data_IF_316351253308
#
_entry.id   IF_316351253308
#
_cell.length_a   1.000
_cell.length_b   1.000
_cell.length_c   1.000
_cell.angle_alpha   90.00
_cell.angle_beta   90.00
_cell.angle_gamma   90.00
#
_symmetry.space_group_name_H-M   'P 1'
#
loop_
_entity.id
_entity.type
_entity.pdbx_description
1 polymer ?
#
# COMPACT_ATOMS: atom_id res chain seq x y z
N UNK A 1 -20.75 -9.29 9.97
CA UNK A 1 -21.27 -9.96 9.43
C UNK A 1 -21.19 -9.86 7.91
N UNK A 2 -21.39 -10.71 6.84
CA UNK A 2 -21.78 -10.33 5.63
C UNK A 2 -22.86 -11.27 5.02
N UNK A 3 -23.39 -10.62 4.29
CA UNK A 3 -24.44 -11.86 3.89
C UNK A 3 -24.45 -12.36 2.39
N UNK A 4 -24.76 -12.95 1.93
CA UNK A 4 -24.07 -13.37 0.67
C UNK A 4 -26.00 -14.27 -0.23
N UNK A 5 -26.17 -13.53 -1.10
CA UNK A 5 -27.17 -13.59 -2.01
C UNK A 5 -27.07 -14.77 -2.62
N UNK A 6 -27.95 -15.78 -1.83
CA UNK A 6 -28.34 -17.14 -2.87
C UNK A 6 -29.52 -17.32 -3.55
N UNK A 7 -29.52 -17.64 -4.71
CA UNK A 7 -30.82 -17.91 -5.71
C UNK A 7 -30.81 -19.20 -6.52
N UNK A 8 -31.71 -19.92 -5.95
CA UNK A 8 -32.25 -21.40 -5.67
C UNK A 8 -33.61 -21.32 -6.81
N UNK A 9 -33.00 -22.03 -7.55
CA UNK A 9 -33.65 -22.28 -9.58
C UNK A 9 -33.78 -23.92 -9.28
N UNK A 10 -34.80 -24.01 -9.23
CA UNK A 10 -35.45 -25.60 -9.64
C UNK A 10 -37.02 -25.47 -9.73
N UNK A 11 -38.21 -26.40 -10.39
CA UNK A 11 -39.06 -26.28 -10.40
C UNK A 11 -39.90 -26.73 -9.76
N UNK A 12 -39.03 -28.20 -8.74
CA UNK A 12 -39.76 -28.70 -7.52
C UNK A 12 -40.06 -28.00 -5.82
N UNK A 13 -40.77 -27.30 -5.80
CA UNK A 13 -41.14 -26.75 -4.34
C UNK A 13 -40.98 -27.47 -2.89
N UNK A 14 -40.44 -28.45 -2.99
CA UNK A 14 -39.89 -29.48 -2.52
C UNK A 14 -38.25 -29.38 -2.07
N UNK A 15 -37.62 -29.10 -3.27
CA UNK A 15 -36.50 -29.19 -3.42
C UNK A 15 -35.98 -27.74 -3.06
N UNK A 16 -36.46 -26.56 -3.19
CA UNK A 16 -36.19 -25.16 -2.58
C UNK A 16 -36.66 -25.08 -1.31
N UNK A 17 -37.71 -25.65 -0.71
CA UNK A 17 -37.74 -25.94 0.67
C UNK A 17 -37.13 -26.17 1.09
N UNK A 18 -36.35 -27.32 0.62
CA UNK A 18 -35.36 -28.54 1.29
C UNK A 18 -34.06 -27.47 1.77
N UNK A 19 -33.70 -26.83 0.43
CA UNK A 19 -32.24 -26.24 0.56
C UNK A 19 -32.65 -25.11 1.30
N UNK A 20 -33.45 -24.41 1.13
CA UNK A 20 -34.12 -22.92 2.01
C UNK A 20 -33.71 -23.18 3.78
N UNK A 21 -34.56 -24.88 3.94
CA UNK A 21 -34.36 -25.07 5.67
C UNK A 21 -33.01 -25.21 6.00
N UNK A 22 -32.43 -25.56 4.78
CA UNK A 22 -30.89 -26.33 5.36
C UNK A 22 -30.34 -25.07 5.92
N UNK A 23 -30.15 -23.96 4.92
CA UNK A 23 -29.62 -23.06 5.28
C UNK A 23 -29.56 -21.49 5.02
N UNK A 24 -31.11 -21.46 5.64
CA UNK A 24 -31.30 -20.52 6.33
C UNK A 24 -30.92 -20.15 7.59
N UNK A 25 -30.60 -21.54 8.50
CA UNK A 25 -29.94 -21.45 9.91
C UNK A 25 -28.68 -21.54 9.77
N UNK A 26 -27.73 -21.49 8.73
CA UNK A 26 -26.31 -22.19 8.39
C UNK A 26 -25.30 -20.98 8.55
N UNK A 27 -23.90 -20.61 9.08
CA UNK A 27 -23.32 -19.91 8.68
C UNK A 27 -21.90 -20.29 8.25
N UNK A 28 -21.20 -19.58 7.51
CA UNK A 28 -20.00 -19.79 7.40
C UNK A 28 -18.60 -19.13 8.00
N UNK A 29 -18.33 -19.65 8.71
CA UNK A 29 -16.42 -18.57 9.37
C UNK A 29 -15.71 -19.17 8.73
N UNK A 30 -14.57 -19.02 8.88
CA UNK A 30 -13.81 -19.17 8.44
C UNK A 30 -12.47 -18.52 9.97
N UNK A 31 -11.49 -19.42 10.05
CA UNK A 31 -10.93 -19.24 11.57
C UNK A 31 -9.40 -18.21 11.39
N UNK A 32 -9.32 -17.89 10.03
CA UNK A 32 -8.74 -16.80 9.80
C UNK A 32 -9.14 -15.43 9.09
N UNK A 33 -10.59 -15.59 9.37
CA UNK A 33 -11.67 -14.71 8.95
C UNK A 33 -12.27 -13.90 10.44
N UNK A 34 -12.29 -12.19 10.64
CA UNK A 34 -13.02 -12.14 11.72
C UNK A 34 -14.81 -11.85 11.34
N UNK A 35 -14.69 -12.16 10.17
CA UNK A 35 -16.18 -12.47 9.58
C UNK A 35 -17.00 -13.41 9.48
N UNK A 36 -18.23 -13.84 9.93
CA UNK A 36 -18.71 -15.20 9.92
C UNK A 36 -19.80 -14.58 8.62
N UNK A 37 -20.37 -15.41 7.59
CA UNK A 37 -20.83 -15.21 6.35
C UNK A 37 -22.30 -15.92 6.31
N UNK A 38 -23.57 -15.03 6.20
CA UNK A 38 -24.58 -15.72 6.21
C UNK A 38 -25.52 -15.61 5.29
N UNK A 39 -26.67 -16.45 4.82
CA UNK A 39 -27.40 -16.59 3.48
C UNK A 39 -28.57 -15.81 3.35
N UNK A 40 -29.13 -14.85 2.27
CA UNK A 40 -30.29 -14.64 2.30
C UNK A 40 -30.74 -15.60 0.59
N UNK A 41 -31.46 -16.30 1.07
CA UNK A 41 -32.77 -17.19 -0.18
C UNK A 41 -33.46 -16.29 -0.85
N UNK A 42 -33.63 -16.51 -2.08
CA UNK A 42 -34.41 -16.38 -3.11
C UNK A 42 -34.78 -17.50 -4.33
N UNK A 43 -35.95 -17.35 -4.29
CA UNK A 43 -36.71 -18.88 -5.29
C UNK A 43 -36.63 -18.00 -6.57
N UNK A 44 -36.52 -19.49 -7.39
CA UNK A 44 -37.31 -19.17 -8.64
C UNK A 44 -37.42 -20.34 -8.85
N UNK A 45 -38.75 -20.52 -10.14
CA UNK A 45 -39.45 -21.76 -10.45
C UNK A 45 -39.33 -22.58 -11.41
N UNK A 46 -38.30 -21.37 -12.54
CA UNK A 46 -37.98 -21.69 -14.07
C UNK A 46 -36.57 -21.08 -14.92
N UNK A 47 -36.88 -21.07 -15.54
CA UNK A 47 -35.19 -20.23 -15.86
C UNK A 47 -35.53 -18.92 -16.02
N UNK A 48 -36.47 -18.60 -16.51
CA UNK A 48 -36.97 -17.44 -16.43
C UNK A 48 -37.11 -16.31 -16.15
N UNK A 49 -37.49 -16.50 -14.48
CA UNK A 49 -37.78 -16.06 -13.51
C UNK A 49 -36.45 -16.07 -13.00
N UNK A 50 -35.62 -16.57 -12.78
CA UNK A 50 -34.06 -16.84 -12.82
C UNK A 50 -33.27 -15.76 -12.98
N UNK A 51 -33.45 -15.25 -14.73
CA UNK A 51 -32.96 -14.20 -15.93
C UNK A 51 -33.85 -13.04 -14.95
N UNK A 52 -34.87 -12.81 -14.38
CA UNK A 52 -35.62 -11.93 -14.15
C UNK A 52 -34.99 -11.30 -12.76
N UNK A 53 -34.79 -12.20 -11.63
CA UNK A 53 -34.17 -11.87 -10.72
C UNK A 53 -32.46 -11.74 -10.68
N UNK A 54 -32.04 -12.10 -11.42
CA UNK A 54 -30.30 -12.01 -11.56
C UNK A 54 -30.14 -10.56 -11.90
N UNK A 55 -31.32 -9.58 -13.51
CA UNK A 55 -31.67 -8.77 -13.42
C UNK A 55 -31.69 -7.60 -12.52
N UNK A 56 -32.54 -8.30 -11.79
CA UNK A 56 -33.33 -7.20 -10.86
C UNK A 56 -32.75 -6.79 -9.56
N UNK A 57 -31.90 -7.94 -9.37
CA UNK A 57 -31.29 -7.94 -7.85
C UNK A 57 -29.70 -8.49 -7.91
N UNK A 58 -28.94 -7.77 -6.89
CA UNK A 58 -27.44 -8.75 -6.82
C UNK A 58 -27.98 -10.19 -6.33
N UNK A 59 -26.92 -11.01 -6.97
CA UNK A 59 -26.71 -12.09 -6.83
C UNK A 59 -25.63 -12.65 -6.61
N UNK A 60 -25.38 -13.52 -5.26
CA UNK A 60 -23.77 -13.98 -5.11
C UNK A 60 -23.48 -15.77 -5.84
N UNK A 61 -24.62 -16.57 -5.23
CA UNK A 61 -24.27 -17.80 -5.45
C UNK A 61 -25.77 -18.07 -6.21
N UNK A 62 -25.87 -19.14 -7.47
CA UNK A 62 -26.69 -19.19 -8.03
C UNK A 62 -26.79 -21.04 -7.62
N UNK A 63 -27.90 -21.95 -7.23
CA UNK A 63 -28.03 -23.18 -7.22
C UNK A 63 -29.03 -23.29 -8.38
N UNK A 64 -28.58 -24.08 -9.75
CA UNK A 64 -29.21 -24.34 -10.55
C UNK A 64 -29.56 -25.63 -10.98
N UNK A 65 -31.25 -26.06 -11.03
CA UNK A 65 -31.35 -27.29 -11.63
C UNK A 65 -30.89 -27.17 -13.18
N UNK A 66 -30.33 -28.09 -13.80
CA UNK A 66 -30.51 -28.97 -14.88
C UNK A 66 -31.67 -28.87 -15.72
N UNK A 67 -32.87 -29.47 -15.46
CA UNK A 67 -33.82 -29.65 -16.16
C UNK A 67 -35.17 -29.06 -15.31
N UNK A 68 -35.23 -27.48 -16.28
CA UNK A 68 -36.77 -26.47 -15.70
C UNK A 68 -37.62 -26.34 -17.06
N UNK A 69 -38.83 -26.19 -16.69
CA UNK A 69 -39.91 -26.22 -17.62
C UNK A 69 -39.47 -25.08 -18.49
N UNK A 70 -39.69 -24.41 -19.47
CA UNK A 70 -39.14 -23.47 -20.74
C UNK A 70 -37.75 -23.70 -20.96
N UNK A 71 -37.29 -22.99 -20.27
CA UNK A 71 -35.58 -22.55 -20.75
C UNK A 71 -34.79 -23.59 -19.73
N UNK A 72 -34.09 -24.32 -20.09
CA UNK A 72 -33.22 -25.23 -19.63
C UNK A 72 -32.19 -24.87 -18.25
N UNK A 73 -31.92 -25.22 -17.55
CA UNK A 73 -31.10 -24.49 -16.83
C UNK A 73 -29.11 -24.42 -17.36
N UNK A 74 -29.06 -24.94 -18.52
CA UNK A 74 -27.63 -24.77 -19.35
C UNK A 74 -27.77 -23.55 -20.20
N UNK A 75 -29.09 -23.47 -20.39
CA UNK A 75 -29.12 -22.06 -21.29
C UNK A 75 -28.92 -20.73 -19.97
N UNK A 76 -30.02 -20.90 -19.49
CA UNK A 76 -29.49 -19.71 -17.57
C UNK A 76 -28.00 -19.68 -17.69
N UNK A 77 -27.24 -20.76 -17.44
CA UNK A 77 -25.83 -20.59 -17.63
C UNK A 77 -25.30 -20.06 -18.85
N UNK A 78 -25.52 -20.40 -19.93
CA UNK A 78 -25.20 -19.61 -21.00
C UNK A 78 -25.27 -18.04 -21.38
N UNK A 79 -26.57 -17.40 -20.40
CA UNK A 79 -27.00 -16.83 -20.25
C UNK A 79 -25.86 -15.37 -19.22
N UNK A 80 -26.00 -16.52 -18.21
CA UNK A 80 -25.21 -15.66 -17.19
C UNK A 80 -23.72 -15.30 -17.60
N UNK A 81 -23.08 -16.25 -18.15
CA UNK A 81 -21.80 -16.06 -18.98
C UNK A 81 -21.37 -14.86 -19.90
N UNK A 82 -22.83 -14.99 -20.68
CA UNK A 82 -22.97 -14.01 -21.72
C UNK A 82 -22.81 -12.78 -21.09
N UNK A 83 -23.88 -12.23 -20.45
CA UNK A 83 -23.99 -10.93 -19.69
C UNK A 83 -23.20 -10.90 -18.26
N UNK A 84 -22.22 -11.65 -19.04
CA UNK A 84 -20.83 -11.56 -17.56
C UNK A 84 -21.06 -11.14 -16.36
N UNK A 85 -22.25 -11.47 -15.59
CA UNK A 85 -22.41 -11.73 -13.91
C UNK A 85 -21.49 -12.31 -13.24
N UNK A 86 -21.06 -11.67 -12.30
CA UNK A 86 -20.32 -11.90 -11.43
C UNK A 86 -20.92 -12.59 -9.99
N UNK A 87 -21.28 -14.22 -10.66
CA UNK A 87 -21.70 -15.11 -9.60
C UNK A 87 -21.22 -16.00 -9.62
N UNK A 88 -21.38 -17.12 -8.70
CA UNK A 88 -20.71 -18.48 -8.58
C UNK A 88 -22.00 -19.12 -9.12
N UNK A 89 -22.10 -19.94 -10.17
CA UNK A 89 -23.13 -21.07 -10.26
C UNK A 89 -22.99 -22.51 -9.99
N UNK A 90 -23.83 -23.37 -8.88
CA UNK A 90 -23.82 -24.59 -8.53
C UNK A 90 -24.92 -25.17 -9.32
N UNK A 91 -24.97 -25.92 -10.71
CA UNK A 91 -25.39 -26.74 -10.85
C UNK A 91 -25.77 -27.80 -10.04
N UNK A 92 -27.46 -28.24 -10.05
CA UNK A 92 -27.86 -29.36 -9.18
C UNK A 92 -28.50 -30.19 -10.42
N UNK A 93 -28.42 -31.56 -10.17
CA UNK A 93 -28.57 -31.98 -11.26
C UNK A 93 -29.03 -34.00 -10.96
N UNK A 94 -30.23 -34.20 -11.74
CA UNK A 94 -30.84 -35.80 -11.42
C UNK A 94 -30.03 -36.30 -12.40
N UNK A 95 -29.13 -36.48 -13.26
CA UNK A 95 -28.42 -37.22 -14.10
C UNK A 95 -26.53 -36.71 -14.16
N UNK A 96 -26.32 -37.45 -12.89
CA UNK A 96 -24.53 -37.18 -13.00
C UNK A 96 -24.27 -37.90 -13.79
N UNK A 97 -24.02 -37.59 -15.13
CA UNK A 97 -22.75 -38.32 -15.66
C UNK A 97 -21.47 -37.33 -15.91
N UNK A 98 -20.27 -37.96 -15.84
CA UNK A 98 -19.10 -37.52 -15.76
C UNK A 98 -19.08 -36.45 -17.23
N UNK A 99 -19.56 -36.37 -18.34
CA UNK A 99 -19.88 -35.79 -19.78
C UNK A 99 -19.98 -34.71 -19.29
N UNK A 100 -21.82 -34.79 -18.43
CA UNK A 100 -22.18 -33.07 -17.84
C UNK A 100 -21.93 -32.36 -17.20
N UNK A 101 -20.92 -33.10 -16.12
CA UNK A 101 -20.44 -32.05 -15.32
C UNK A 101 -18.98 -31.59 -16.14
N UNK A 102 -18.33 -32.01 -16.97
CA UNK A 102 -17.49 -31.48 -17.84
C UNK A 102 -17.52 -30.61 -18.58
N UNK A 103 -18.94 -30.68 -19.16
CA UNK A 103 -19.52 -29.92 -20.29
C UNK A 103 -19.97 -28.38 -19.17
N UNK A 104 -20.73 -28.75 -18.24
CA UNK A 104 -21.21 -27.39 -17.31
C UNK A 104 -20.39 -26.75 -16.64
N UNK A 105 -18.99 -27.43 -16.31
CA UNK A 105 -17.89 -26.74 -16.19
C UNK A 105 -17.00 -25.87 -16.83
N UNK A 106 -17.16 -26.33 -18.17
CA UNK A 106 -16.44 -25.72 -19.50
C UNK A 106 -17.18 -24.38 -19.96
N UNK A 107 -19.04 -24.83 -19.15
CA UNK A 107 -19.79 -23.40 -19.56
C UNK A 107 -19.55 -22.73 -18.82
N UNK A 108 -19.38 -23.01 -17.79
CA UNK A 108 -18.71 -21.44 -16.40
C UNK A 108 -19.04 -21.97 -15.54
N UNK A 109 -19.57 -23.01 -15.11
CA UNK A 109 -20.14 -23.39 -13.68
C UNK A 109 -19.16 -23.55 -12.60
N UNK A 110 -19.25 -23.23 -11.48
CA UNK A 110 -17.95 -23.53 -10.63
C UNK A 110 -18.20 -24.71 -10.04
N UNK A 111 -18.91 -25.34 -10.10
CA UNK A 111 -19.22 -26.73 -9.09
C UNK A 111 -20.47 -27.54 -9.93
N UNK A 112 -20.88 -28.96 -9.82
CA UNK A 112 -22.15 -29.18 -9.57
C UNK A 112 -22.51 -30.53 -8.82
N UNK A 113 -23.57 -30.60 -8.36
CA UNK A 113 -24.09 -31.59 -7.36
C UNK A 113 -25.44 -32.38 -7.71
N UNK A 114 -24.87 -34.06 -6.94
CA UNK A 114 -25.78 -34.98 -7.88
C UNK A 114 -27.00 -34.40 -6.86
N UNK A 115 -28.30 -35.16 -7.51
CA UNK A 115 -29.89 -35.25 -6.60
C UNK A 115 -29.73 -36.83 -6.62
N UNK A 116 -30.04 -37.31 -5.10
CA UNK A 116 -30.42 -36.41 -4.29
C UNK A 116 -28.78 -36.33 -3.58
N UNK A 117 -28.64 -35.05 -2.78
CA UNK A 117 -27.85 -34.43 -1.90
C UNK A 117 -28.64 -34.61 -0.64
N UNK A 118 -27.23 -34.92 0.64
CA UNK A 118 -27.14 -34.59 1.91
C UNK A 118 -26.95 -33.53 2.41
N UNK A 119 -27.64 -32.57 3.57
CA UNK A 119 -27.41 -31.45 3.86
C UNK A 119 -26.27 -31.21 4.08
N UNK A 120 -25.16 -32.40 4.47
CA UNK A 120 -23.70 -31.97 5.21
C UNK A 120 -23.35 -32.19 3.44
N UNK A 121 -23.44 -32.31 2.08
CA UNK A 121 -22.88 -32.18 1.06
C UNK A 121 -23.12 -30.89 0.39
N UNK A 122 -24.78 -30.32 0.44
CA UNK A 122 -25.05 -29.08 0.21
C UNK A 122 -24.14 -27.92 1.08
N UNK A 123 -23.81 -28.01 2.36
CA UNK A 123 -23.36 -26.96 3.19
C UNK A 123 -21.93 -26.92 3.14
N UNK A 124 -21.32 -28.04 3.11
CA UNK A 124 -19.82 -28.08 2.53
C UNK A 124 -19.70 -27.46 0.65
N UNK A 125 -20.06 -27.98 -0.28
CA UNK A 125 -20.68 -26.85 -1.15
C UNK A 125 -20.61 -26.08 -1.50
N UNK A 126 -21.48 -24.86 -0.19
CA UNK A 126 -21.72 -23.58 -0.27
C UNK A 126 -20.60 -23.19 0.47
N UNK A 127 -19.65 -23.58 1.64
CA UNK A 127 -18.70 -23.08 2.47
C UNK A 127 -17.82 -23.00 1.22
N UNK A 128 -17.55 -24.00 0.44
CA UNK A 128 -16.40 -24.08 -1.12
C UNK A 128 -16.58 -22.73 -1.63
N UNK A 129 -18.09 -22.56 -2.06
CA UNK A 129 -18.01 -21.29 -2.92
C UNK A 129 -18.10 -20.22 -1.99
N UNK A 130 -18.27 -20.27 -1.01
CA UNK A 130 -18.79 -18.57 -0.01
C UNK A 130 -16.83 -18.82 -0.31
N UNK A 131 -15.93 -19.36 0.53
CA UNK A 131 -14.51 -19.13 0.35
C UNK A 131 -13.98 -18.58 -0.70
N UNK A 132 -14.19 -19.29 -2.36
CA UNK A 132 -13.87 -19.08 -3.36
C UNK A 132 -14.27 -17.60 -3.62
N UNK A 133 -15.46 -17.23 -3.38
CA UNK A 133 -16.56 -15.92 -3.55
C UNK A 133 -15.41 -14.94 -2.44
N UNK A 134 -15.15 -15.12 -1.85
CA UNK A 134 -14.48 -14.13 -0.40
C UNK A 134 -12.86 -13.59 -1.15
N UNK A 135 -12.21 -15.16 -1.36
CA UNK A 135 -10.85 -14.60 -1.58
C UNK A 135 -10.56 -13.73 -2.99
N UNK A 136 -12.13 -13.85 -4.30
CA UNK A 136 -11.88 -13.34 -5.17
C UNK A 136 -12.24 -12.14 -4.75
N UNK A 137 -13.02 -12.02 -4.31
CA UNK A 137 -13.40 -10.39 -4.16
C UNK A 137 -12.36 -9.88 -3.13
N UNK A 138 -11.38 -10.21 -2.21
CA UNK A 138 -10.69 -9.62 -1.05
C UNK A 138 -9.13 -9.36 -2.78
N UNK A 139 -9.03 -10.34 -3.02
CA UNK A 139 -8.02 -10.38 -4.39
C UNK A 139 -8.28 -8.69 -5.07
N UNK A 140 -9.43 -8.72 -5.91
CA UNK A 140 -9.86 -7.66 -6.11
C UNK A 140 -9.52 -6.41 -5.45
N UNK A 141 -10.25 -6.63 -4.41
CA UNK A 141 -10.34 -5.22 -3.42
C UNK A 141 -9.25 -4.81 -3.36
N UNK A 142 -7.77 -5.38 -3.12
CA UNK A 142 -6.41 -5.23 -2.58
C UNK A 142 -5.48 -4.87 -4.45
N UNK A 143 -6.16 -5.26 -5.46
CA UNK A 143 -5.85 -4.50 -6.44
C UNK A 143 -6.45 -3.33 -7.27
N UNK A 144 -7.53 -3.11 -6.64
CA UNK A 144 -8.16 -1.91 -7.02
C UNK A 144 -7.50 -0.81 -5.86
N UNK A 145 -7.54 -1.09 -4.98
CA UNK A 145 -6.47 -0.17 -3.39
C UNK A 145 -4.99 0.40 -4.28
N UNK A 146 -4.26 -1.19 -4.19
CA UNK A 146 -3.09 -0.69 -5.26
C UNK A 146 -3.24 0.22 -6.33
N UNK A 147 -4.26 0.11 -7.36
CA UNK A 147 -4.90 1.14 -8.27
C UNK A 147 -4.71 2.41 -7.79
N UNK A 148 -5.39 2.78 -6.52
CA UNK A 148 -5.61 4.09 -6.04
C UNK A 148 -4.60 4.77 -5.69
N UNK A 149 -3.41 3.96 -5.03
CA UNK A 149 -2.81 4.73 -4.33
C UNK A 149 -1.40 4.84 -5.07
N UNK A 150 -1.24 4.14 -6.77
CA UNK A 150 -0.59 4.06 -7.70
C UNK A 150 -1.39 5.26 -8.24
N UNK A 151 -2.42 5.92 -8.30
CA UNK A 151 -3.01 6.81 -8.88
C UNK A 151 -3.15 8.17 -8.19
N UNK A 152 -2.87 7.91 -7.09
CA UNK A 152 -2.82 9.17 -5.74
C UNK A 152 -1.18 9.39 -6.13
N UNK A 153 -0.05 8.30 -5.94
CA UNK A 153 1.18 8.82 -5.98
C UNK A 153 1.54 9.78 -7.37
N UNK A 154 0.90 8.95 -8.53
CA UNK A 154 1.17 9.53 -10.08
C UNK A 154 0.78 11.69 -9.74
N UNK A 155 -0.45 12.00 -9.33
CA UNK A 155 -1.13 12.86 -9.19
C UNK A 155 0.01 13.41 -8.40
N UNK A 156 0.36 13.29 -6.54
CA UNK A 156 1.17 14.22 -5.96
C UNK A 156 2.31 14.48 -6.62
N UNK A 157 3.09 13.85 -7.34
CA UNK A 157 4.07 13.60 -8.05
C UNK A 157 4.12 14.77 -9.38
N UNK A 158 3.20 14.60 -9.84
CA UNK A 158 2.61 15.93 -11.11
C UNK A 158 3.06 16.43 -10.65
N UNK A 159 1.98 17.08 -8.82
CA UNK A 159 2.00 18.51 -8.84
C UNK A 159 2.86 18.79 -8.23
N UNK A 160 3.85 17.86 -7.54
CA UNK A 160 5.28 18.29 -6.86
C UNK A 160 6.30 18.59 -7.43
N UNK A 161 6.72 18.18 -9.22
CA UNK A 161 7.03 18.23 -9.99
C UNK A 161 6.85 19.97 -10.85
N UNK A 162 5.33 20.08 -11.66
CA UNK A 162 4.87 21.26 -11.86
C UNK A 162 5.03 22.40 -11.42
N UNK A 163 4.97 22.65 -9.88
CA UNK A 163 5.09 23.93 -8.85
C UNK A 163 6.58 24.36 -8.96
N UNK A 164 7.85 23.50 -8.65
CA UNK A 164 9.10 24.37 -8.89
C UNK A 164 9.26 24.62 -10.66
N UNK A 165 8.94 23.72 -11.42
CA UNK A 165 9.20 23.88 -12.69
C UNK A 165 8.49 25.34 -13.63
N UNK A 166 7.39 25.67 -12.93
CA UNK A 166 6.71 26.90 -13.57
C UNK A 166 7.00 28.04 -12.73
N UNK A 167 7.85 28.17 -11.43
CA UNK A 167 8.20 28.73 -10.95
C UNK A 167 9.96 29.55 -11.40
N UNK A 168 10.65 28.10 -12.20
CA UNK A 168 12.05 28.64 -13.12
C UNK A 168 11.81 29.10 -14.32
N UNK A 169 10.73 28.75 -15.27
CA UNK A 169 9.77 29.07 -16.29
C UNK A 169 9.53 30.31 -16.38
N UNK A 170 8.78 30.77 -15.10
CA UNK A 170 8.82 32.11 -14.81
C UNK A 170 10.19 33.09 -14.20
N UNK A 171 11.32 32.60 -13.86
CA UNK A 171 11.96 33.56 -13.89
C UNK A 171 13.15 33.50 -15.09
N UNK A 172 13.27 32.62 -15.90
CA UNK A 172 13.49 32.41 -16.91
C UNK A 172 13.39 33.42 -18.25
N UNK A 173 11.29 33.72 -18.03
CA UNK A 173 10.90 34.29 -18.94
C UNK A 173 11.44 35.94 -18.41
N UNK A 174 11.29 35.84 -17.04
CA UNK A 174 11.21 37.46 -16.44
C UNK A 174 12.67 38.01 -17.16
N UNK A 175 13.74 37.14 -17.14
CA UNK A 175 15.30 37.23 -17.58
C UNK A 175 14.85 37.98 -18.95
N UNK A 176 14.69 36.84 -19.86
CA UNK A 176 14.59 37.15 -21.10
C UNK A 176 13.60 38.23 -21.56
N UNK A 177 12.69 38.82 -21.03
CA UNK A 177 11.66 40.00 -21.48
C UNK A 177 12.60 41.49 -20.39
N UNK A 178 13.74 41.17 -19.86
CA UNK A 178 14.68 41.89 -19.20
C UNK A 178 14.05 43.03 -18.54
N UNK A 179 13.15 42.32 -17.14
CA UNK A 179 12.26 43.04 -16.55
C UNK A 179 13.03 43.90 -15.56
N UNK A 180 14.17 43.51 -15.31
CA UNK A 180 15.17 43.85 -14.21
C UNK A 180 16.57 44.44 -14.67
N UNK A 181 16.89 44.39 -15.86
CA UNK A 181 17.84 45.16 -16.19
C UNK A 181 18.71 44.58 -17.25
N UNK A 182 19.42 45.20 -18.34
CA UNK A 182 20.10 44.57 -19.08
C UNK A 182 21.57 43.64 -18.57
N UNK A 183 21.91 43.67 -17.39
CA UNK A 183 22.94 43.12 -17.01
C UNK A 183 22.60 41.65 -16.06
N UNK A 184 23.59 40.45 -16.21
CA UNK A 184 23.10 39.06 -15.77
C UNK A 184 23.48 39.70 -14.20
N UNK A 185 23.82 40.59 -13.43
CA UNK A 185 23.96 40.82 -11.65
C UNK A 185 22.35 41.28 -11.14
N UNK A 186 21.82 41.93 -12.20
CA UNK A 186 20.72 42.18 -12.36
C UNK A 186 19.13 40.88 -11.91
N UNK A 187 20.02 39.67 -12.16
CA UNK A 187 19.19 38.11 -12.44
C UNK A 187 19.74 37.50 -11.29
N UNK A 188 20.90 37.90 -10.30
CA UNK A 188 21.52 36.80 -9.47
C UNK A 188 20.64 36.25 -8.66
N UNK A 189 19.91 36.81 -8.01
CA UNK A 189 18.81 36.09 -7.02
C UNK A 189 17.54 35.31 -7.45
N UNK A 190 17.37 35.45 -9.01
CA UNK A 190 16.62 34.64 -9.59
C UNK A 190 17.17 33.71 -9.91
N UNK A 191 18.78 33.36 -10.54
CA UNK A 191 19.23 32.45 -11.00
C UNK A 191 19.64 31.57 -9.97
N UNK A 192 19.91 31.87 -8.90
CA UNK A 192 20.01 31.34 -7.12
C UNK A 192 18.97 30.42 -6.78
N UNK A 193 17.28 31.26 -6.98
CA UNK A 193 16.43 30.69 -7.11
C UNK A 193 16.19 29.75 -7.72
N UNK A 194 16.36 30.07 -9.07
CA UNK A 194 16.44 28.92 -10.03
C UNK A 194 16.92 27.38 -9.99
N UNK A 195 18.22 27.76 -9.45
CA UNK A 195 19.15 27.00 -9.14
C UNK A 195 18.49 25.65 -7.92
N UNK A 196 18.41 26.24 -7.08
CA UNK A 196 17.54 25.87 -5.64
C UNK A 196 16.67 25.18 -6.14
N UNK A 197 15.95 25.76 -7.11
CA UNK A 197 14.55 24.83 -7.45
C UNK A 197 15.00 23.47 -8.29
N UNK A 198 15.50 23.80 -8.69
CA UNK A 198 15.91 22.21 -10.26
C UNK A 198 16.58 21.40 -8.95
N UNK A 199 17.50 21.80 -7.87
CA UNK A 199 18.09 21.03 -6.91
C UNK A 199 17.18 20.06 -6.43
N UNK A 200 15.87 20.65 -5.51
CA UNK A 200 15.24 20.06 -5.22
C UNK A 200 14.14 19.15 -6.06
N UNK A 201 14.09 19.38 -7.38
CA UNK A 201 13.79 18.74 -8.03
C UNK A 201 14.41 17.46 -8.79
N UNK A 202 15.53 17.28 -8.81
CA UNK A 202 16.61 16.25 -8.87
C UNK A 202 16.37 15.70 -7.27
N UNK A 203 16.80 16.07 -6.44
CA UNK A 203 16.52 15.23 -5.13
C UNK A 203 15.05 14.28 -4.44
N UNK A 204 13.70 14.95 -5.54
CA UNK A 204 12.53 14.50 -5.36
C UNK A 204 12.15 13.21 -6.63
N UNK A 205 13.23 13.47 -7.62
CA UNK A 205 13.34 12.18 -8.73
C UNK A 205 13.93 11.21 -8.17
N UNK A 206 15.20 11.32 -7.28
CA UNK A 206 16.39 10.58 -6.53
C UNK A 206 15.46 9.78 -5.62
N UNK A 207 14.83 10.29 -4.70
CA UNK A 207 13.58 10.07 -3.76
C UNK A 207 12.72 9.23 -4.53
N UNK A 208 12.16 9.19 -5.48
CA UNK A 208 11.55 8.32 -6.17
C UNK A 208 11.81 7.56 -6.89
N UNK A 209 12.97 6.89 -7.35
CA UNK A 209 13.32 6.15 -7.94
C UNK A 209 14.14 5.24 -6.71
N UNK A 210 14.27 5.56 -5.54
CA UNK A 210 14.91 5.31 -4.61
C UNK A 210 13.59 4.09 -4.18
N UNK A 211 12.28 4.69 -3.87
CA UNK A 211 11.24 4.20 -3.13
C UNK A 211 10.68 2.93 -4.47
N UNK A 212 10.81 3.11 -5.42
CA UNK A 212 10.39 2.23 -7.23
C UNK A 212 11.61 1.52 -6.81
N UNK A 213 12.72 1.17 -6.49
CA UNK A 213 13.10 0.34 -6.32
C UNK A 213 13.27 -0.77 -5.21
N UNK A 214 12.91 0.12 -4.23
CA UNK A 214 12.38 -0.69 -3.02
C UNK A 214 11.58 -1.66 -3.20
N UNK A 215 9.97 -0.25 -3.53
CA UNK A 215 8.40 -1.11 -3.81
C UNK A 215 8.49 -2.66 -4.87
N UNK A 216 9.54 -2.39 -6.25
CA UNK A 216 9.66 -3.31 -7.01
C UNK A 216 10.24 -4.56 -6.17
N UNK A 217 10.86 -4.76 -5.46
CA UNK A 217 11.31 -5.87 -4.97
C UNK A 217 12.58 -6.25 -6.06
N UNK A 218 12.86 -5.85 -7.04
CA UNK A 218 13.87 -6.22 -8.09
C UNK A 218 15.09 -5.86 -8.03
N UNK A 219 15.45 -4.73 -6.88
CA UNK A 219 17.07 -4.43 -6.40
C UNK A 219 17.72 -5.96 -5.79
N UNK A 220 18.66 -6.47 -6.71
CA UNK A 220 19.60 -7.38 -6.43
C UNK A 220 20.58 -6.93 -5.02
N UNK A 221 19.74 -6.67 -3.72
CA UNK A 221 20.82 -6.25 -2.25
C UNK A 221 22.22 -6.63 -2.66
N UNK A 222 22.91 -6.21 -2.05
CA UNK A 222 24.28 -6.12 -2.17
C UNK A 222 25.20 -6.62 -0.73
N UNK A 223 24.58 -7.51 0.20
CA UNK A 223 24.66 -7.45 1.66
C UNK A 223 26.02 -8.41 1.64
N UNK A 224 26.82 -7.42 2.64
CA UNK A 224 28.50 -7.70 2.93
C UNK A 224 28.34 -6.71 4.64
N UNK A 225 28.98 -7.57 5.33
CA UNK A 225 29.57 -6.53 6.52
C UNK A 225 29.82 -5.49 6.27
N UNK A 226 29.05 -4.61 7.07
CA UNK A 226 29.36 -3.51 6.62
C UNK A 226 30.01 -2.55 7.95
N UNK A 227 30.55 -2.24 8.57
CA UNK A 227 30.42 -0.89 9.67
C UNK A 227 29.59 0.09 9.46
N UNK A 228 28.58 0.45 10.35
CA UNK A 228 27.92 1.49 10.08
C UNK A 228 28.19 2.86 10.76
N UNK A 229 29.76 2.63 11.69
CA UNK A 229 30.40 3.81 11.83
C UNK A 229 31.09 4.40 10.68
N UNK A 230 31.33 3.91 9.81
CA UNK A 230 32.16 4.64 8.85
C UNK A 230 31.12 5.16 7.68
N UNK A 231 29.99 4.69 7.34
CA UNK A 231 28.88 4.72 6.56
C UNK A 231 28.20 6.20 7.66
N UNK A 232 28.21 6.25 8.81
CA UNK A 232 27.07 7.54 9.67
C UNK A 232 28.61 8.90 9.22
N UNK A 233 29.82 7.99 9.37
CA UNK A 233 30.61 9.35 9.04
C UNK A 233 31.01 10.12 7.55
N UNK A 234 30.60 9.01 6.57
CA UNK A 234 30.87 9.48 5.34
C UNK A 234 29.22 10.30 4.87
N UNK A 235 28.20 10.33 5.86
CA UNK A 235 27.00 11.09 5.56
C UNK A 235 27.29 11.92 6.31
N UNK A 236 27.64 12.08 7.59
CA UNK A 236 28.11 13.10 8.51
C UNK A 236 29.01 14.02 7.58
N UNK A 237 30.19 13.93 7.08
CA UNK A 237 31.40 14.93 6.00
C UNK A 237 30.52 14.96 4.87
N UNK A 238 29.70 14.32 4.06
CA UNK A 238 28.94 14.85 2.61
C UNK A 238 28.15 16.23 3.33
N UNK A 239 27.36 15.83 4.86
CA UNK A 239 26.40 16.90 5.06
C UNK A 239 27.09 18.34 5.67
N UNK A 240 28.33 18.00 6.24
CA UNK A 240 29.17 19.35 7.05
C UNK A 240 28.92 20.43 6.48
N UNK A 241 29.46 21.13 4.82
CA UNK A 241 29.50 21.93 4.37
C UNK A 241 27.81 22.92 4.76
N UNK A 242 26.64 22.37 4.98
CA UNK A 242 25.22 22.58 4.58
C UNK A 242 25.13 22.76 6.82
N UNK A 243 25.90 22.13 7.07
CA UNK A 243 25.38 21.85 8.98
C UNK A 243 26.35 23.40 9.02
N UNK A 244 27.47 23.53 8.43
CA UNK A 244 28.70 24.73 8.44
C UNK A 244 27.79 26.17 8.11
N UNK A 245 26.65 26.26 7.17
CA UNK A 245 26.58 27.48 6.93
C UNK A 245 25.45 27.61 7.50
N UNK A 246 24.54 26.90 8.35
CA UNK A 246 23.60 26.93 9.13
C UNK A 246 23.82 26.85 10.63
N UNK A 247 25.89 27.16 10.96
CA UNK A 247 26.09 26.98 12.58
C UNK A 247 25.60 25.96 13.30
N UNK A 248 25.27 24.64 12.49
CA UNK A 248 24.68 23.37 13.41
C UNK A 248 25.69 22.60 13.50
N UNK A 249 26.69 21.95 15.27
CA UNK A 249 27.59 21.08 15.20
C UNK A 249 27.32 19.79 15.32
N UNK A 250 28.16 19.10 14.19
CA UNK A 250 27.54 17.52 14.34
C UNK A 250 28.46 16.51 15.50
N UNK A 251 27.62 15.64 16.10
CA UNK A 251 28.89 14.63 16.67
C UNK A 251 28.63 13.39 16.37
N UNK A 252 29.56 12.35 15.95
CA UNK A 252 29.16 10.81 16.34
C UNK A 252 29.67 10.36 17.50
N UNK A 253 28.80 9.82 18.10
CA UNK A 253 29.56 8.67 18.88
C UNK A 253 28.98 7.13 19.09
N UNK A 254 29.84 5.94 18.76
CA UNK A 254 30.20 4.92 18.76
C UNK A 254 30.51 4.34 19.63
N UNK A 255 29.79 3.34 20.56
CA UNK A 255 29.94 2.44 21.44
C UNK A 255 29.70 0.85 20.92
N UNK A 256 31.02 0.05 21.12
CA UNK A 256 30.92 -1.52 20.66
C UNK A 256 31.34 -1.65 19.15
N UNK A 257 31.23 -2.69 18.35
CA UNK A 257 31.65 -2.62 16.75
C UNK A 257 30.18 -3.20 15.99
N UNK A 258 29.82 -1.32 15.48
CA UNK A 258 28.97 -2.29 14.59
C UNK A 258 28.47 -2.57 13.16
N UNK A 259 29.06 -4.00 13.48
CA UNK A 259 29.37 -4.72 12.07
C UNK A 259 27.32 -5.46 11.90
N UNK A 260 27.13 -5.16 10.55
CA UNK A 260 26.03 -5.47 10.38
C UNK A 260 25.88 -5.93 8.94
N UNK A 261 25.30 -7.13 8.68
CA UNK A 261 25.33 -8.27 7.17
C UNK A 261 24.17 -6.91 6.61
N UNK A 262 24.77 -6.05 6.08
CA UNK A 262 23.41 -5.44 4.79
C UNK A 262 24.20 -4.49 3.67
N UNK A 263 23.00 -4.08 3.00
CA UNK A 263 23.68 -3.10 1.60
C UNK A 263 24.24 -1.78 2.10
N UNK A 264 25.11 -1.48 1.66
CA UNK A 264 25.88 -0.07 2.44
C UNK A 264 25.66 1.21 1.80
N UNK A 265 24.51 1.34 0.43
CA UNK A 265 24.23 2.01 -0.37
C UNK A 265 22.86 2.27 0.22
N UNK A 266 22.23 1.43 0.94
CA UNK A 266 20.97 1.49 1.76
C UNK A 266 21.38 2.07 2.71
N UNK A 267 22.31 1.38 3.49
CA UNK A 267 22.53 2.07 5.08
C UNK A 267 22.81 4.02 4.55
N UNK A 268 23.45 4.24 3.75
CA UNK A 268 23.56 5.51 3.59
C UNK A 268 22.55 6.10 3.23
N UNK A 269 21.61 5.46 2.31
CA UNK A 269 20.17 6.99 1.91
C UNK A 269 19.74 6.62 3.45
N UNK A 270 19.69 5.69 4.65
CA UNK A 270 19.16 5.56 5.63
C UNK A 270 19.77 7.43 6.50
N UNK A 271 21.13 6.93 6.91
CA UNK A 271 22.29 7.92 7.53
C UNK A 271 21.68 9.40 6.60
N UNK A 272 21.80 9.77 5.63
CA UNK A 272 21.63 10.41 4.87
C UNK A 272 20.36 11.53 4.96
N UNK A 273 19.39 10.70 5.13
CA UNK A 273 17.73 10.94 5.44
C UNK A 273 17.67 11.33 7.17
N UNK A 274 18.23 10.70 7.95
CA UNK A 274 18.14 10.67 9.79
C UNK A 274 18.87 12.04 9.69
N UNK A 275 20.24 12.59 9.15
CA UNK A 275 21.23 13.61 9.55
C UNK A 275 20.47 14.57 8.55
N UNK A 276 20.65 14.56 7.57
CA UNK A 276 20.37 15.57 6.74
C UNK A 276 19.14 16.55 7.49
N UNK A 277 18.07 15.64 7.65
CA UNK A 277 16.73 16.04 8.57
C UNK A 277 16.92 16.63 9.67
N UNK A 278 17.79 15.92 10.90
CA UNK A 278 18.31 16.80 11.62
C UNK A 278 19.14 17.71 11.72
N UNK A 279 19.89 18.50 10.91
CA UNK A 279 20.58 19.32 10.07
C UNK A 279 19.57 20.45 9.26
N UNK A 280 18.52 20.45 8.95
CA UNK A 280 17.27 20.82 8.50
C UNK A 280 16.67 21.47 9.10
N UNK A 281 15.62 20.85 9.92
CA UNK A 281 15.21 21.09 10.79
C UNK A 281 15.91 21.75 12.03
N UNK A 282 16.87 22.47 12.19
CA UNK A 282 17.55 22.25 13.76
C UNK A 282 17.60 23.93 13.71
N UNK A 283 18.08 24.70 14.68
CA UNK A 283 17.78 25.96 15.10
C UNK A 283 19.41 26.43 14.50
N UNK A 284 19.54 27.86 14.28
CA UNK A 284 20.99 27.95 13.80
C UNK A 284 21.49 27.98 15.36
N UNK A 285 22.75 27.56 15.45
CA UNK A 285 23.89 27.59 16.25
C UNK A 285 23.05 25.90 17.28
N UNK A 286 22.26 25.10 16.65
CA UNK A 286 22.12 24.36 17.38
C UNK A 286 23.10 22.71 17.19
N UNK A 287 22.43 21.62 17.83
CA UNK A 287 23.28 20.54 17.71
C UNK A 287 22.66 19.47 17.07
N UNK A 288 23.31 18.32 16.43
CA UNK A 288 23.11 16.79 16.05
C UNK A 288 23.98 16.00 16.66
N UNK A 289 23.37 14.57 17.11
CA UNK A 289 24.17 13.97 17.42
C UNK A 289 23.83 12.48 17.27
N UNK A 290 24.77 11.85 16.40
CA UNK A 290 24.86 10.42 16.08
C UNK A 290 25.20 9.48 16.78
N UNK A 291 24.40 8.81 18.02
CA UNK A 291 24.83 7.88 18.49
C UNK A 291 24.70 6.39 18.41
N UNK A 292 25.75 5.58 17.61
CA UNK A 292 25.52 4.28 17.39
C UNK A 292 26.12 2.72 18.49
N UNK A 293 24.89 2.34 19.31
CA UNK A 293 25.49 1.42 19.48
C UNK A 293 25.27 -0.19 19.51
N UNK A 294 26.23 -0.86 19.49
CA UNK A 294 26.03 -2.66 19.65
C UNK A 294 25.17 -2.93 20.69
N UNK A 295 24.75 -3.37 21.06
CA UNK A 295 24.06 -3.92 21.92
C UNK A 295 24.12 -5.88 21.81
N UNK A 296 24.68 -6.08 21.08
CA UNK A 296 25.30 -7.40 20.92
C UNK A 296 24.05 -8.40 20.22
N UNK A 297 22.82 -8.16 20.16
CA UNK A 297 21.46 -8.81 19.58
C UNK A 297 21.02 -7.49 18.35
N UNK A 298 21.46 -6.42 18.99
CA UNK A 298 20.71 -5.72 17.85
C UNK A 298 21.75 -4.63 17.45
N UNK A 299 21.60 -3.31 16.43
CA UNK A 299 22.20 -2.53 16.28
C UNK A 299 21.60 -0.75 16.64
N UNK A 300 21.63 -0.27 17.68
CA UNK A 300 20.85 0.95 17.98
C UNK A 300 21.66 2.10 17.45
N UNK A 301 20.61 3.08 16.52
CA UNK A 301 21.03 3.90 15.95
C UNK A 301 20.08 5.16 16.62
N UNK A 302 20.47 6.25 17.00
CA UNK A 302 20.09 7.41 17.32
C UNK A 302 20.44 8.25 16.92
N UNK A 303 19.72 9.67 16.17
CA UNK A 303 20.15 10.17 15.87
C UNK A 303 18.92 11.56 16.16
N UNK A 304 19.79 12.53 17.06
CA UNK A 304 19.27 13.64 18.36
C UNK A 304 19.24 14.47 17.29
N UNK A 305 18.37 15.85 17.27
CA UNK A 305 18.95 17.64 17.04
C UNK A 305 18.33 18.03 18.42
N UNK A 306 18.12 19.47 17.94
CA UNK A 306 17.91 20.36 18.87
C UNK A 306 17.16 21.42 18.45
N UNK A 307 16.31 20.76 17.22
CA UNK A 307 16.08 21.69 16.42
C UNK A 307 14.48 22.00 16.85
N UNK A 308 13.43 22.46 15.95
CA UNK A 308 11.76 22.90 16.24
C UNK A 308 11.16 21.74 16.70
N UNK A 309 11.26 20.35 17.22
CA UNK A 309 10.52 19.17 17.29
C UNK A 309 9.24 19.53 16.38
N UNK A 310 8.39 18.44 16.79
CA UNK A 310 7.27 17.77 16.34
C UNK A 310 6.12 17.83 16.88
N UNK A 311 4.95 17.98 17.47
CA UNK A 311 4.18 17.84 17.83
C UNK A 311 3.38 16.48 18.20
N UNK A 312 2.96 16.16 19.20
CA UNK A 312 2.64 14.43 19.41
C UNK A 312 1.76 14.14 18.26
N UNK A 313 0.58 14.69 17.62
CA UNK A 313 -0.73 14.81 16.70
C UNK A 313 0.08 14.37 15.47
N UNK A 314 1.56 14.81 14.64
CA UNK A 314 2.29 15.12 13.96
C UNK A 314 3.37 14.13 13.51
N UNK A 315 3.84 13.52 14.98
CA UNK A 315 4.63 12.34 15.47
C UNK A 315 4.14 10.65 14.53
N UNK A 316 2.39 10.56 14.78
CA UNK A 316 2.01 9.09 14.03
C UNK A 316 1.87 9.11 12.39
N UNK A 317 1.87 10.63 11.95
CA UNK A 317 2.42 10.67 10.35
C UNK A 317 3.22 11.02 9.60
N UNK A 318 4.41 11.36 10.50
CA UNK A 318 5.64 11.58 9.51
C UNK A 318 6.42 10.97 8.59
N UNK A 319 5.90 9.22 9.03
CA UNK A 319 6.78 8.01 8.35
C UNK A 319 5.13 8.10 6.91
N UNK A 320 4.76 8.08 6.81
CA UNK A 320 3.62 8.22 5.02
C UNK A 320 4.18 8.94 4.29
N UNK A 321 4.10 8.21 3.68
CA UNK A 321 4.75 8.87 1.90
C UNK A 321 3.88 10.51 1.64
N UNK A 322 4.92 11.22 1.64
CA UNK A 322 4.45 12.65 1.12
C UNK A 322 4.07 13.63 2.67
N UNK A 323 4.10 13.07 3.80
CA UNK A 323 3.34 13.82 4.81
C UNK A 323 4.82 14.73 4.93
N UNK A 324 4.85 15.97 5.04
CA UNK A 324 5.25 17.29 5.56
C UNK A 324 4.44 18.22 6.27
N UNK A 325 4.58 18.85 7.70
CA UNK A 325 4.09 19.39 8.69
C UNK A 325 4.53 20.87 7.79
N UNK A 326 3.50 21.17 7.68
CA UNK A 326 3.53 23.15 7.21
C UNK A 326 3.31 23.62 8.32
N UNK A 327 4.05 24.10 9.15
CA UNK A 327 3.96 25.17 10.09
C UNK A 327 4.63 26.65 9.54
N UNK A 328 4.72 27.72 10.32
CA UNK A 328 5.25 28.89 10.12
C UNK A 328 6.62 28.71 9.82
N UNK A 329 7.40 27.81 10.58
CA UNK A 329 9.02 27.87 10.61
C UNK A 329 9.25 26.49 9.58
N UNK A 330 8.37 25.79 8.98
CA UNK A 330 8.94 24.86 7.82
C UNK A 330 8.56 25.11 6.76
N UNK A 331 7.82 26.49 6.29
CA UNK A 331 7.46 27.04 5.06
C UNK A 331 8.66 27.00 4.04
N UNK A 332 9.98 27.38 4.35
CA UNK A 332 10.63 27.91 3.51
C UNK A 332 11.61 26.33 3.33
N UNK A 333 11.40 25.57 4.19
CA UNK A 333 11.82 24.04 4.39
C UNK A 333 12.09 23.74 3.08
N UNK A 334 12.35 23.11 1.99
CA UNK A 334 12.14 22.08 0.74
C UNK A 334 12.84 20.77 1.34
N UNK A 335 11.66 20.00 0.74
CA UNK A 335 11.91 18.58 0.74
C UNK A 335 10.70 17.59 0.16
N UNK A 336 10.29 16.51 -0.24
CA UNK A 336 10.09 15.62 -0.86
C UNK A 336 9.35 14.53 0.15
N UNK A 337 8.71 14.85 1.65
CA UNK A 337 7.90 14.04 2.24
C UNK A 337 8.63 12.87 2.12
N UNK A 338 9.50 12.43 1.64
CA UNK A 338 9.88 10.69 0.90
C UNK A 338 10.88 10.20 2.27
N UNK A 339 11.82 10.81 2.59
CA UNK A 339 12.84 10.21 3.34
C UNK A 339 12.63 9.74 4.64
N UNK A 340 11.70 10.23 5.45
CA UNK A 340 11.29 9.34 6.48
C UNK A 340 10.07 8.13 6.24
N UNK A 341 9.55 7.76 5.23
CA UNK A 341 8.74 6.67 5.08
C UNK A 341 9.49 5.62 4.12
N UNK A 342 11.10 6.20 3.12
CA UNK A 342 11.95 5.40 2.43
C UNK A 342 12.49 5.04 3.78
N UNK A 343 13.15 5.50 4.44
CA UNK A 343 13.84 5.00 5.67
C UNK A 343 12.94 3.88 6.59
N UNK A 344 11.68 4.40 6.68
CA UNK A 344 11.00 3.06 7.30
C UNK A 344 10.66 1.85 6.89
N UNK A 345 10.70 2.00 5.05
CA UNK A 345 11.03 1.00 4.70
C UNK A 345 12.13 0.34 4.22
N UNK A 346 13.16 0.62 4.31
CA UNK A 346 14.84 0.17 4.21
C UNK A 346 14.48 -0.42 5.86
N UNK A 347 14.12 0.01 6.83
CA UNK A 347 14.33 -0.66 7.84
C UNK A 347 14.01 -1.39 7.89
N UNK A 348 13.08 -1.87 7.49
CA UNK A 348 11.78 -2.91 7.63
C UNK A 348 12.43 -4.19 6.96
N UNK A 349 13.01 -3.72 5.67
CA UNK A 349 13.76 -4.93 5.17
C UNK A 349 14.83 -5.65 5.91
N UNK A 350 15.45 -4.89 6.93
CA UNK A 350 16.11 -5.12 7.94
C UNK A 350 15.61 -6.30 9.19
N UNK A 351 14.04 -6.17 9.22
CA UNK A 351 13.34 -6.73 10.27
C UNK A 351 13.90 -5.68 11.37
N UNK A 352 14.24 -4.61 11.17
CA UNK A 352 13.81 -3.52 12.36
C UNK A 352 12.87 -2.97 12.46
N UNK A 353 13.24 -1.80 13.26
CA UNK A 353 12.11 -0.64 13.41
C UNK A 353 12.74 0.87 13.54
N UNK A 354 11.65 1.80 13.28
CA UNK A 354 12.21 3.21 13.78
C UNK A 354 10.96 3.41 14.17
N UNK A 355 11.39 4.32 15.39
CA UNK A 355 10.56 5.22 16.21
C UNK A 355 10.82 6.65 16.39
N UNK A 356 10.55 7.55 16.78
CA UNK A 356 10.46 9.37 17.16
C UNK A 356 9.87 9.35 18.92
N UNK A 357 11.08 10.55 19.14
CA UNK A 357 10.54 11.27 20.26
C UNK A 357 10.84 12.39 20.25
N UNK A 358 9.83 13.31 20.27
CA UNK A 358 9.97 14.82 20.05
C UNK A 358 9.14 15.68 20.58
N UNK A 359 9.92 16.70 21.34
CA UNK A 359 9.08 17.89 21.84
C UNK A 359 9.04 18.82 21.04
N UNK A 360 7.95 19.69 20.85
CA UNK A 360 8.00 21.18 19.99
C UNK A 360 9.06 21.76 20.81
N UNK A 361 9.74 22.82 19.94
CA UNK A 361 10.94 24.04 20.39
C UNK A 361 11.83 23.28 21.20
N UNK A 362 12.28 21.93 20.96
CA UNK A 362 12.92 21.36 22.26
C UNK A 362 14.36 20.52 21.55
N UNK A 363 13.63 19.52 20.29
CA UNK A 363 14.04 18.90 19.02
C UNK A 363 13.59 17.39 19.19
N UNK A 364 14.26 16.88 18.10
CA UNK A 364 13.89 15.69 17.48
C UNK A 364 14.51 13.89 17.98
N UNK A 365 14.49 13.30 18.71
CA UNK A 365 15.24 11.95 18.45
C UNK A 365 14.66 10.66 17.64
N UNK A 366 15.66 10.67 16.48
CA UNK A 366 14.62 9.35 16.15
C UNK A 366 15.31 7.99 16.81
N UNK A 367 15.04 7.08 16.81
CA UNK A 367 15.75 5.29 17.07
C UNK A 367 15.46 4.51 16.03
N UNK A 368 16.67 3.89 15.69
CA UNK A 368 16.65 2.69 14.47
C UNK A 368 16.97 1.55 15.21
N UNK A 369 16.67 0.40 15.40
CA UNK A 369 16.65 -0.78 16.12
C UNK A 369 16.76 -1.86 14.77
N UNK A 370 18.48 -2.33 14.00
CA UNK A 370 18.39 -3.33 13.36
C UNK A 370 18.98 -4.63 14.10
N UNK A 371 18.42 -5.68 14.01
CA UNK A 371 18.64 -6.76 14.62
C UNK A 371 19.76 -7.42 13.91
N UNK A 372 20.65 -8.22 14.36
CA UNK A 372 21.87 -9.02 13.86
C UNK A 372 21.31 -9.98 13.06
N UNK A 373 21.38 -10.44 12.30
CA UNK A 373 21.01 -11.95 11.85
C UNK A 373 21.98 -12.61 11.91
#
# INVERSE_FOLDING_TARGET
>A
MATLQILVVDDEPGIRSGINRILTSYTVGFPFLEEDFDFKLTDAASGEDAIDILNSQPIDIVLLDNKLPGMDGTEVLAYIKKQKFDVAVMMITSYASLDLAIKATRDGAYSFMPKPFTPQELRSSIENISKHLYLKRMTRKMQEEGKQIRFQFLSVMSHELKSPLNAVEGYLKMMQEKQFGDKVDDYEKMIDRSLARLRGMRNLIMDLLDLTKIESGKKQRKLRETDLSEVARMSMDTLEPYAIQRSVRMKLSVTGSPMLLADPDEMEIVFNNMVSNAVKYNKDGGKVKVLIEDQGKEIVIKVSDTGIGISKEDQEQIFEDFVRIKSSQTKEITGSGLGLSITKKMVAQYNGSISVESIADEGTTFTITLPRQ
#
